data_IF_845391179249
#
_entry.id   IF_845391179249
#
_cell.length_a   1.000
_cell.length_b   1.000
_cell.length_c   1.000
_cell.angle_alpha   90.00
_cell.angle_beta   90.00
_cell.angle_gamma   90.00
#
_symmetry.space_group_name_H-M   'P 1'
#
loop_
_entity.id
_entity.type
_entity.pdbx_description
1 polymer ?
#
# COMPACT_ATOMS: atom_id res chain seq x y z
N UNK A 1 -4.87 15.67 25.60
CA UNK A 1 -4.71 14.36 24.80
C UNK A 1 -4.85 15.37 23.45
N UNK A 2 -3.40 15.09 22.73
CA UNK A 2 -3.28 15.76 21.51
C UNK A 2 -4.48 14.93 20.51
N UNK A 3 -4.98 15.44 19.55
CA UNK A 3 -5.92 14.98 18.99
C UNK A 3 -4.98 14.95 17.26
N UNK A 4 -4.65 14.18 16.39
CA UNK A 4 -3.82 13.96 15.53
C UNK A 4 -5.22 14.37 14.53
N UNK A 5 -4.82 15.45 13.69
CA UNK A 5 -6.18 15.35 12.45
C UNK A 5 -5.62 15.58 11.35
N UNK A 6 -5.48 14.39 10.68
CA UNK A 6 -5.02 14.00 9.08
C UNK A 6 -6.18 14.77 8.46
N UNK A 7 -5.83 16.08 7.90
CA UNK A 7 -6.90 17.03 6.86
C UNK A 7 -7.22 15.69 5.24
N UNK A 8 -8.10 15.21 5.10
CA UNK A 8 -8.96 14.91 4.24
C UNK A 8 -7.68 13.85 3.68
N UNK A 9 -8.41 12.24 3.97
CA UNK A 9 -7.95 11.03 3.47
C UNK A 9 -8.80 11.18 1.70
N UNK A 10 -9.09 12.55 1.64
CA UNK A 10 -10.22 12.48 0.34
C UNK A 10 -9.35 12.31 -1.16
N UNK A 11 -8.49 12.38 -1.31
CA UNK A 11 -7.67 11.90 -2.45
C UNK A 11 -7.05 11.00 -2.53
N UNK A 12 -7.06 9.96 -1.18
CA UNK A 12 -6.08 8.52 -1.56
C UNK A 12 -7.12 7.72 -1.07
N UNK A 13 -6.74 6.29 -1.34
CA UNK A 13 -7.51 5.74 -1.10
C UNK A 13 -6.38 4.29 0.00
N UNK A 14 -7.42 3.97 0.72
CA UNK A 14 -6.30 2.72 1.47
C UNK A 14 -7.21 1.42 1.88
N UNK A 15 -6.74 0.51 2.18
CA UNK A 15 -7.03 -0.74 3.15
C UNK A 15 -7.37 -0.74 4.40
N UNK A 16 -8.56 -1.22 4.26
CA UNK A 16 -9.13 -1.20 6.06
C UNK A 16 -9.79 -3.23 5.77
N UNK A 17 -9.64 -3.80 7.06
CA UNK A 17 -9.92 -4.60 7.82
C UNK A 17 -11.68 -4.88 7.86
N UNK A 18 -12.77 -5.35 6.76
CA UNK A 18 -14.18 -5.80 6.86
C UNK A 18 -14.09 -7.05 7.96
N UNK A 19 -15.31 -6.90 7.81
CA UNK A 19 -16.05 -8.39 8.73
C UNK A 19 -15.21 -9.58 8.02
N UNK A 20 -15.01 -10.38 8.87
CA UNK A 20 -14.39 -11.93 8.25
C UNK A 20 -13.14 -11.76 7.36
N UNK A 21 -12.31 -10.86 8.15
CA UNK A 21 -11.06 -10.54 7.27
C UNK A 21 -10.82 -10.12 5.87
N UNK A 22 -11.82 -9.48 5.73
CA UNK A 22 -12.08 -9.15 4.36
C UNK A 22 -11.66 -7.79 3.84
N UNK A 23 -10.53 -7.77 2.78
CA UNK A 23 -10.04 -6.16 2.71
C UNK A 23 -10.90 -5.35 1.89
N UNK A 24 -11.26 -4.00 2.56
CA UNK A 24 -12.09 -3.20 1.82
C UNK A 24 -11.63 -2.07 1.81
N UNK A 25 -11.35 -1.42 0.28
CA UNK A 25 -10.77 -0.17 0.10
C UNK A 25 -12.14 0.91 0.26
N UNK A 26 -11.38 1.99 1.19
CA UNK A 26 -11.59 3.06 1.26
C UNK A 26 -10.82 4.23 0.11
N UNK A 27 -12.02 5.46 -0.07
CA UNK A 27 -11.26 6.08 -0.51
C UNK A 27 -11.56 6.18 -2.01
N UNK A 28 -11.40 7.31 -2.98
CA UNK A 28 -11.53 7.31 -4.50
C UNK A 28 -10.44 7.46 -5.03
N UNK A 29 -8.97 7.81 -4.75
CA UNK A 29 -7.47 7.92 -5.24
C UNK A 29 -6.65 6.47 -5.33
N UNK A 30 -5.60 6.66 -5.64
CA UNK A 30 -5.19 5.29 -5.43
C UNK A 30 -4.57 5.30 -4.17
N UNK A 31 -4.19 3.69 -4.06
CA UNK A 31 -3.69 3.17 -2.74
C UNK A 31 -2.82 3.28 -2.00
N UNK A 32 -2.54 4.28 -1.34
CA UNK A 32 -1.34 5.03 -0.32
C UNK A 32 -1.58 4.82 1.21
N UNK A 33 -0.71 4.39 1.93
CA UNK A 33 -0.85 4.10 3.36
C UNK A 33 0.30 4.55 4.33
N UNK A 34 -0.17 4.91 5.39
CA UNK A 34 0.63 5.80 6.54
C UNK A 34 1.84 3.97 6.84
N UNK A 35 2.61 4.78 7.66
CA UNK A 35 3.33 3.95 8.79
C UNK A 35 2.25 3.33 9.66
N UNK A 36 1.57 3.92 10.23
CA UNK A 36 0.33 3.75 11.19
C UNK A 36 -0.32 3.17 10.87
N UNK A 37 -1.22 3.27 9.35
CA UNK A 37 -2.28 2.57 9.04
C UNK A 37 -1.48 1.17 8.55
N UNK A 38 -0.38 1.11 8.04
CA UNK A 38 0.10 -0.33 7.78
C UNK A 38 0.63 -1.30 9.14
N UNK A 39 0.61 -0.72 10.26
CA UNK A 39 1.29 -1.14 11.55
C UNK A 39 -0.35 -2.32 11.94
N UNK A 40 -1.11 -1.52 11.71
CA UNK A 40 -2.48 -1.50 12.17
C UNK A 40 -3.25 -2.70 11.24
N UNK A 41 -2.88 -2.46 9.76
CA UNK A 41 -3.67 -3.08 8.40
C UNK A 41 -2.80 -5.15 8.45
N UNK A 42 -1.30 -4.68 8.76
CA UNK A 42 -0.57 -5.92 8.78
C UNK A 42 -0.65 -6.30 10.23
N UNK A 43 -1.37 -5.81 11.33
CA UNK A 43 -1.30 -6.58 12.71
C UNK A 43 -0.16 -6.76 13.51
N UNK A 44 1.72 -6.30 12.93
CA UNK A 44 2.62 -6.41 13.24
C UNK A 44 2.86 -5.16 14.22
N UNK A 45 4.14 -5.30 14.74
CA UNK A 45 4.76 -4.06 15.40
C UNK A 45 5.49 -3.23 14.70
N UNK A 46 5.06 -1.89 15.14
CA UNK A 46 6.21 -0.52 14.47
C UNK A 46 7.95 -1.26 14.13
N UNK A 47 8.37 -1.86 15.01
CA UNK A 47 9.23 -1.93 15.08
C UNK A 47 9.77 -3.11 14.41
N UNK A 48 8.90 -4.35 13.90
CA UNK A 48 8.79 -5.16 12.67
C UNK A 48 8.62 -4.61 11.32
N UNK A 49 7.31 -3.92 11.10
CA UNK A 49 7.14 -3.17 10.02
C UNK A 49 8.43 -2.12 9.44
N UNK A 50 8.82 -1.55 10.34
CA UNK A 50 10.10 -0.48 9.96
C UNK A 50 11.06 -1.64 9.83
N UNK A 51 11.74 -2.29 10.06
CA UNK A 51 13.02 -2.90 10.06
C UNK A 51 12.65 -3.88 8.54
N UNK A 52 11.66 -4.30 8.09
CA UNK A 52 11.16 -4.90 6.86
C UNK A 52 11.04 -3.58 5.48
N UNK A 53 10.32 -2.48 5.84
CA UNK A 53 10.03 -1.38 5.30
C UNK A 53 11.31 -0.67 5.06
N UNK A 54 12.05 -0.13 6.20
CA UNK A 54 13.83 0.27 5.20
C UNK A 54 14.60 -0.74 4.84
N UNK A 55 14.43 -2.08 4.46
CA UNK A 55 15.08 -3.43 3.87
C UNK A 55 14.72 -3.12 2.31
N UNK A 56 12.79 -3.20 2.19
CA UNK A 56 12.56 -3.04 1.11
C UNK A 56 12.99 -1.78 0.06
N UNK A 57 12.94 -0.36 0.96
CA UNK A 57 13.35 0.47 0.40
C UNK A 57 15.11 1.17 -0.18
N UNK A 58 16.02 0.26 0.49
CA UNK A 58 17.01 0.17 0.00
C UNK A 58 17.46 -0.90 -0.91
N UNK A 59 17.31 -2.50 -1.04
CA UNK A 59 17.38 -3.71 -1.62
C UNK A 59 16.35 -3.82 -2.70
N UNK A 60 15.34 -3.40 -2.45
CA UNK A 60 14.01 -3.97 -3.78
C UNK A 60 14.33 -3.75 -4.81
N UNK A 61 13.72 -4.39 -5.59
CA UNK A 61 13.93 -4.22 -7.62
C UNK A 61 12.90 -3.31 -7.55
N UNK A 62 12.14 -2.61 -6.86
CA UNK A 62 11.16 -1.68 -7.09
C UNK A 62 11.83 -0.31 -7.82
N UNK A 63 11.34 0.26 -9.04
CA UNK A 63 11.63 1.24 -9.73
C UNK A 63 11.52 2.38 -8.35
N UNK A 64 11.84 3.61 -8.33
CA UNK A 64 11.69 5.01 -7.24
C UNK A 64 10.02 5.25 -7.81
N UNK A 65 9.46 5.24 -8.70
CA UNK A 65 7.88 5.25 -8.86
C UNK A 65 6.86 4.35 -8.01
N UNK A 66 7.73 3.27 -7.65
CA UNK A 66 7.04 2.38 -7.52
C UNK A 66 7.10 2.32 -5.74
N UNK A 67 7.95 3.27 -5.33
CA UNK A 67 8.00 3.33 -3.95
C UNK A 67 7.50 4.49 -2.60
N UNK A 68 7.13 5.50 -3.81
CA UNK A 68 7.04 6.66 -3.16
C UNK A 68 5.22 7.21 -3.75
N UNK A 69 4.50 7.39 -2.77
CA UNK A 69 3.31 7.51 -2.87
C UNK A 69 3.05 8.94 -2.74
N UNK A 70 3.83 9.68 -2.42
CA UNK A 70 4.11 11.15 -1.79
C UNK A 70 3.87 11.19 -0.69
N UNK A 71 3.63 12.11 0.50
CA UNK A 71 3.62 12.01 1.95
C UNK A 71 2.27 13.26 2.34
N UNK A 72 1.26 12.70 3.76
CA UNK A 72 0.49 13.15 4.27
C UNK A 72 0.85 14.43 5.28
N UNK A 73 0.00 15.62 5.30
CA UNK A 73 0.30 16.67 6.13
C UNK A 73 -0.29 15.94 7.81
N UNK A 74 0.78 16.31 8.71
CA UNK A 74 0.35 16.29 9.82
C UNK A 74 0.07 17.46 10.24
N UNK A 75 -1.30 17.40 11.15
CA UNK A 75 -1.92 18.54 12.33
C UNK A 75 -2.08 18.18 13.19
N UNK A 76 -1.35 19.07 14.41
CA UNK A 76 -1.80 18.62 15.50
C UNK A 76 -1.78 19.95 16.26
N UNK A 77 -3.00 20.32 16.94
CA UNK A 77 -3.89 21.17 17.45
C UNK A 77 -3.70 22.46 15.61
N UNK A 78 -4.35 22.00 15.39
CA UNK A 78 -4.81 23.01 13.82
C UNK A 78 -3.36 23.35 13.36
N UNK A 79 -2.20 22.96 13.87
CA UNK A 79 -0.99 23.08 13.43
C UNK A 79 -0.30 22.71 12.51
N UNK A 80 -0.06 22.18 11.43
CA UNK A 80 1.31 21.59 10.36
C UNK A 80 2.37 21.01 11.61
N UNK A 81 2.93 20.33 11.73
CA UNK A 81 3.86 19.90 12.26
C UNK A 81 4.32 18.92 11.60
N UNK A 82 4.28 18.46 10.31
CA UNK A 82 5.42 17.49 9.43
C UNK A 82 4.46 17.09 8.31
N UNK A 83 5.11 15.84 8.14
CA UNK A 83 4.85 15.40 6.89
C UNK A 83 5.29 13.54 7.14
N UNK A 84 4.17 12.72 6.85
CA UNK A 84 3.77 11.51 6.97
C UNK A 84 4.22 10.84 5.91
N UNK A 85 5.35 9.86 5.38
CA UNK A 85 5.22 9.14 3.96
C UNK A 85 4.01 8.50 3.45
N UNK A 86 3.71 8.68 2.90
CA UNK A 86 2.47 7.51 2.20
C UNK A 86 3.38 6.31 1.10
N UNK A 87 2.69 5.27 1.42
CA UNK A 87 3.46 4.03 1.03
C UNK A 87 2.49 2.94 -0.13
N UNK A 88 2.34 3.10 -1.87
CA UNK A 88 1.57 2.40 -2.51
C UNK A 88 1.25 1.15 -2.33
N UNK A 89 0.44 0.77 -3.61
CA UNK A 89 0.17 -0.77 -3.18
C UNK A 89 1.16 -1.88 -3.64
N UNK A 90 2.50 -1.35 -4.39
CA UNK A 90 3.35 -2.13 -4.56
C UNK A 90 4.20 -2.31 -3.23
N UNK A 91 4.26 -1.38 -2.49
CA UNK A 91 5.17 -1.37 -1.09
C UNK A 91 3.85 -2.54 -0.26
N UNK A 92 2.67 -2.72 0.05
CA UNK A 92 1.74 -3.34 1.08
C UNK A 92 2.21 -4.40 0.29
N UNK A 93 2.00 -4.98 -1.32
CA UNK A 93 2.17 -6.22 -1.56
C UNK A 93 3.24 -6.51 -1.25
N UNK A 94 4.42 -6.15 -1.13
CA UNK A 94 6.03 -6.31 -1.34
C UNK A 94 5.89 -6.72 0.54
N UNK A 95 5.07 -6.04 1.56
CA UNK A 95 5.34 -6.16 2.73
C UNK A 95 4.73 -7.49 3.06
N UNK A 96 3.52 -7.44 2.69
CA UNK A 96 2.49 -9.20 2.76
C UNK A 96 3.51 -10.00 2.33
N UNK A 97 5.06 -10.37 2.02
CA UNK A 97 5.70 -11.28 1.47
C UNK A 97 7.10 -11.47 2.29
N UNK A 98 7.02 -10.05 2.93
CA UNK A 98 8.37 -9.64 4.04
C UNK A 98 7.89 -9.97 5.35
N UNK A 99 6.39 -9.69 5.98
CA UNK A 99 5.84 -10.27 6.81
C UNK A 99 5.44 -11.75 7.24
N UNK A 100 5.65 -12.24 8.12
CA UNK A 100 5.29 -13.03 8.98
C UNK A 100 3.98 -13.05 9.85
N UNK A 101 3.02 -12.59 9.04
CA UNK A 101 1.31 -12.22 10.10
C UNK A 101 0.45 -12.86 9.35
N UNK A 102 -1.24 -13.53 10.18
CA UNK A 102 -2.01 -13.63 9.48
C UNK A 102 -2.51 -13.14 8.68
N UNK A 103 -2.78 -11.74 8.79
CA UNK A 103 -2.81 -10.49 7.99
C UNK A 103 -2.29 -10.39 6.65
N UNK A 104 -1.11 -10.53 6.42
CA UNK A 104 -0.28 -10.56 5.73
C UNK A 104 -0.45 -12.03 4.93
N UNK A 105 -0.73 -13.51 5.24
CA UNK A 105 -1.16 -14.22 4.89
C UNK A 105 -2.79 -14.00 3.66
N UNK A 106 -3.69 -13.28 4.60
CA UNK A 106 -4.61 -13.01 3.88
C UNK A 106 -4.63 -11.78 3.00
N UNK A 107 -4.02 -11.23 2.75
CA UNK A 107 -3.61 -10.15 1.99
C UNK A 107 -3.20 -10.91 0.57
N UNK A 108 -1.76 -11.92 0.91
CA UNK A 108 -1.24 -13.10 -0.12
C UNK A 108 -2.83 -13.68 -1.17
N UNK A 109 -3.75 -14.47 -0.18
CA UNK A 109 -4.83 -14.63 -0.47
C UNK A 109 -5.75 -14.25 -1.50
N UNK A 110 -5.86 -13.07 -0.89
CA UNK A 110 -6.63 -11.88 -2.10
C UNK A 110 -5.70 -11.51 -3.29
N UNK A 111 -4.73 -10.97 -3.17
CA UNK A 111 -3.40 -10.61 -3.99
C UNK A 111 -3.77 -12.20 -5.43
N UNK A 112 -3.56 -12.79 -5.04
CA UNK A 112 -3.87 -14.76 -5.71
C UNK A 112 -5.26 -14.51 -6.05
N UNK A 113 -6.22 -14.51 -5.23
CA UNK A 113 -7.47 -14.29 -5.51
C UNK A 113 -7.99 -13.25 -6.64
N UNK A 114 -7.71 -11.50 -6.72
CA UNK A 114 -7.84 -10.66 -8.17
C UNK A 114 -6.72 -10.91 -9.02
N UNK A 115 -5.86 -11.49 -9.01
CA UNK A 115 -4.92 -11.97 -9.95
C UNK A 115 -5.98 -13.32 -10.66
N UNK A 116 -6.66 -14.38 -10.08
CA UNK A 116 -7.24 -15.62 -10.82
C UNK A 116 -8.16 -14.83 -11.40
N UNK A 117 -8.98 -13.88 -11.36
CA UNK A 117 -10.14 -13.32 -11.48
C UNK A 117 -10.35 -13.31 -13.33
N UNK A 118 -11.25 -14.13 -14.02
CA UNK A 118 -11.25 -14.23 -15.29
C UNK A 118 -11.19 -12.86 -16.10
N UNK A 119 -11.90 -11.90 -15.73
CA UNK A 119 -11.69 -10.26 -16.14
C UNK A 119 -10.61 -9.63 -15.55
N UNK A 120 -9.38 -9.40 -15.88
CA UNK A 120 -8.40 -8.46 -15.49
C UNK A 120 -8.70 -7.24 -15.38
N UNK A 121 -9.30 -6.67 -14.65
CA UNK A 121 -9.68 -4.52 -14.91
C UNK A 121 -7.88 -4.37 -15.12
N UNK A 122 -6.88 -4.92 -15.30
CA UNK A 122 -5.56 -4.28 -15.88
C UNK A 122 -6.07 -4.40 -17.54
N UNK A 123 -6.31 -3.33 -18.27
CA UNK A 123 -6.35 -2.93 -19.75
C UNK A 123 -4.87 -4.24 -20.49
N UNK A 124 -5.30 -4.57 -21.22
CA UNK A 124 -4.82 -5.59 -21.68
C UNK A 124 -3.16 -4.99 -22.54
N UNK A 125 -2.37 -4.80 -22.15
CA UNK A 125 -1.24 -4.31 -23.23
C UNK A 125 -0.59 -5.06 -23.96
N UNK A 126 -1.52 -5.01 -25.15
CA UNK A 126 -0.69 -5.39 -25.95
C UNK A 126 0.14 -4.89 -26.70
N UNK A 127 1.55 -6.25 -26.40
CA UNK A 127 2.60 -5.66 -26.96
C UNK A 127 2.65 -6.46 -28.10
N UNK A 128 2.35 -5.11 -29.32
CA UNK A 128 1.96 -5.41 -30.44
C UNK A 128 3.92 -5.55 -31.51
N UNK A 129 4.45 -6.72 -31.00
CA UNK A 129 5.91 -6.81 -31.61
C UNK A 129 5.46 -7.29 -33.33
N UNK A 130 5.78 -5.93 -34.17
CA UNK A 130 5.73 -5.98 -35.57
C UNK A 130 7.10 -6.27 -35.25
N UNK A 131 7.10 -8.09 -36.06
CA UNK A 131 8.10 -8.62 -36.76
C UNK A 131 7.99 -8.18 -37.97
N UNK A 132 8.25 -7.49 -38.66
CA UNK A 132 8.96 -7.14 -39.84
C UNK A 132 10.48 -7.48 -39.89
N UNK A 133 10.87 -8.10 -40.14
CA UNK A 133 12.10 -9.09 -40.85
C UNK A 133 11.76 -9.24 -42.35
N UNK A 134 11.77 -8.25 -42.95
CA UNK A 134 12.27 -8.95 -44.82
C UNK A 134 11.74 -7.50 -45.67
#
# INVERSE_FOLDING_TARGET
MNAYHYQTKKDRSYFEWGGNMQIIRKGKGEIAMTESELVDFFGVTWRKLNYRLQLLLKISPLQPEERDAGELEVYVNGQLKGYAPLYPLSIIIALSYQLDSTEAHFIRKYICRELQRPEPVMEQIYLHCSDSIN
#
